data_IF_512636512353
#
_entry.id   IF_512636512353
#
_cell.length_a   1.000
_cell.length_b   1.000
_cell.length_c   1.000
_cell.angle_alpha   90.00
_cell.angle_beta   90.00
_cell.angle_gamma   90.00
#
_symmetry.space_group_name_H-M   'P 1'
#
loop_
_entity.id
_entity.type
_entity.pdbx_description
1 polymer ?
#
# COMPACT_ATOMS: atom_id res chain seq x y z
N UNK A 1 23.34 20.74 15.61
CA UNK A 1 23.46 19.31 14.47
C UNK A 1 24.80 18.36 15.58
N UNK A 2 24.37 17.34 15.58
CA UNK A 2 25.35 16.76 16.39
C UNK A 2 26.12 15.62 15.15
N UNK A 3 28.00 15.71 15.55
CA UNK A 3 28.81 15.64 14.55
C UNK A 3 27.89 14.10 13.77
N UNK A 4 28.00 13.03 14.64
CA UNK A 4 27.50 11.81 13.83
C UNK A 4 26.44 12.49 12.63
N UNK A 5 25.65 13.25 12.85
CA UNK A 5 24.65 13.59 11.37
C UNK A 5 25.73 14.32 10.20
N UNK A 6 26.52 15.40 11.10
CA UNK A 6 27.51 15.94 9.91
C UNK A 6 28.24 14.27 9.05
N UNK A 7 29.01 14.23 9.60
CA UNK A 7 29.69 12.93 9.20
C UNK A 7 29.07 12.13 7.95
N UNK A 8 27.95 11.42 8.57
CA UNK A 8 26.93 10.81 8.14
C UNK A 8 26.57 11.23 6.20
N UNK A 9 26.10 12.72 6.67
CA UNK A 9 25.75 13.53 5.48
C UNK A 9 27.43 14.00 4.31
N UNK A 10 27.72 14.24 5.13
CA UNK A 10 29.24 14.41 4.27
C UNK A 10 29.97 13.20 3.62
N UNK A 11 30.02 11.93 4.21
CA UNK A 11 29.61 10.67 3.71
C UNK A 11 28.87 10.27 2.47
N UNK A 12 27.43 10.51 2.08
CA UNK A 12 26.17 10.83 1.65
C UNK A 12 26.77 11.76 0.17
N UNK A 13 27.08 12.19 0.54
CA UNK A 13 27.58 13.53 -0.40
C UNK A 13 28.73 13.11 -1.19
N UNK A 14 29.74 12.85 -0.63
CA UNK A 14 30.86 13.02 -1.11
C UNK A 14 31.57 11.60 -1.94
N UNK A 15 30.95 10.56 -1.33
CA UNK A 15 31.41 9.34 -1.83
C UNK A 15 29.66 8.27 -2.08
N UNK A 16 28.41 8.66 -2.71
CA UNK A 16 27.01 8.70 -2.59
C UNK A 16 27.09 7.19 -2.52
N UNK A 17 27.47 6.53 -3.84
CA UNK A 17 27.80 4.97 -3.85
C UNK A 17 28.04 3.90 -3.45
N UNK A 18 29.16 4.44 -2.26
CA UNK A 18 30.32 3.16 -1.40
C UNK A 18 28.72 3.82 -0.26
N UNK A 19 28.50 4.97 0.05
CA UNK A 19 27.16 5.31 0.86
C UNK A 19 25.96 4.49 0.26
N UNK A 20 25.72 4.31 -0.36
CA UNK A 20 24.48 3.44 -0.29
C UNK A 20 24.42 1.85 -0.76
N UNK A 21 25.73 1.54 -1.19
CA UNK A 21 26.46 0.11 -1.26
C UNK A 21 26.04 -0.35 0.18
N UNK A 22 26.94 0.55 1.62
CA UNK A 22 26.77 -0.16 2.42
C UNK A 22 25.50 0.10 3.45
N UNK A 23 24.86 1.12 2.76
CA UNK A 23 23.63 1.26 3.57
C UNK A 23 22.65 0.11 2.58
N UNK A 24 22.44 -0.88 1.81
CA UNK A 24 21.90 -1.45 0.99
C UNK A 24 21.55 -2.85 2.02
N UNK A 25 23.05 -2.89 2.72
CA UNK A 25 23.50 -4.53 3.03
C UNK A 25 22.14 -4.68 4.39
N UNK A 26 21.49 -3.25 4.80
CA UNK A 26 20.32 -3.35 6.00
C UNK A 26 19.18 -3.63 5.81
N UNK A 27 19.04 -3.77 4.26
CA UNK A 27 17.81 -4.79 3.38
C UNK A 27 17.81 -6.26 2.87
N UNK A 28 16.94 -7.08 3.08
CA UNK A 28 16.92 -8.25 2.74
C UNK A 28 16.60 -8.17 0.93
N UNK A 29 17.65 -8.74 0.04
CA UNK A 29 17.37 -9.33 -1.48
C UNK A 29 17.49 -10.31 -1.80
N UNK A 30 16.11 -10.87 -2.64
CA UNK A 30 16.66 -12.13 -3.43
C UNK A 30 17.70 -12.24 -4.36
N UNK A 31 17.88 -11.21 -4.95
CA UNK A 31 19.28 -10.71 -5.59
C UNK A 31 19.71 -9.82 -4.66
N UNK A 32 21.39 -9.65 -4.52
CA UNK A 32 22.41 -8.52 -4.33
C UNK A 32 22.29 -7.52 -5.83
N UNK A 33 22.74 -6.75 -5.71
CA UNK A 33 22.86 -5.74 -6.79
C UNK A 33 24.28 -5.78 -6.97
N UNK A 34 24.61 -5.65 -7.68
CA UNK A 34 25.99 -5.87 -8.35
C UNK A 34 26.30 -4.47 -8.86
N UNK A 35 25.21 -3.53 -9.29
CA UNK A 35 25.72 -1.90 -9.93
C UNK A 35 24.66 -1.57 -8.94
N UNK A 36 25.43 -0.50 -8.38
CA UNK A 36 24.62 0.63 -7.05
C UNK A 36 24.17 1.57 -7.77
N UNK A 37 24.74 2.56 -9.17
CA UNK A 37 24.35 3.10 -9.31
C UNK A 37 24.44 3.44 -10.95
N UNK A 38 23.75 3.47 -11.76
CA UNK A 38 23.41 3.40 -13.14
C UNK A 38 23.40 5.13 -13.89
N UNK A 39 24.93 5.44 -14.02
CA UNK A 39 24.51 7.09 -14.49
C UNK A 39 24.39 7.17 -16.06
N UNK A 40 24.39 6.25 -16.67
CA UNK A 40 24.63 6.07 -18.55
C UNK A 40 23.43 7.24 -19.32
N UNK A 41 22.16 7.50 -18.84
CA UNK A 41 20.62 8.42 -18.94
C UNK A 41 20.57 9.07 -17.72
N UNK A 42 21.62 10.20 -17.38
CA UNK A 42 21.16 12.06 -16.77
C UNK A 42 20.35 12.14 -17.54
N UNK A 43 19.37 12.94 -16.90
CA UNK A 43 19.39 13.14 -15.44
C UNK A 43 18.49 11.68 -14.15
N UNK A 44 18.28 10.91 -15.81
CA UNK A 44 17.56 10.02 -15.29
C UNK A 44 18.28 8.53 -14.76
N UNK A 45 19.03 9.07 -13.42
CA UNK A 45 19.59 7.51 -13.00
C UNK A 45 19.20 6.34 -11.79
N UNK A 46 19.77 5.31 -12.51
CA UNK A 46 19.09 4.19 -11.89
C UNK A 46 19.62 3.44 -10.81
N UNK A 47 19.05 3.48 -9.40
CA UNK A 47 19.84 3.00 -8.60
C UNK A 47 19.33 1.32 -8.14
N UNK A 48 20.52 0.45 -8.22
CA UNK A 48 20.23 -1.15 -7.85
C UNK A 48 19.85 -1.71 -9.14
N UNK A 49 19.80 -1.41 -9.78
CA UNK A 49 18.96 -1.56 -11.28
C UNK A 49 18.73 -3.45 -11.63
N UNK A 50 20.14 -4.36 -11.27
CA UNK A 50 19.97 -5.39 -10.88
C UNK A 50 19.75 -6.52 -10.21
N UNK A 51 19.54 -5.67 -8.92
CA UNK A 51 18.59 -5.79 -8.07
C UNK A 51 17.72 -6.39 -7.75
N UNK A 52 16.89 -7.41 -7.02
CA UNK A 52 15.68 -8.01 -6.46
C UNK A 52 15.23 -7.85 -5.19
N UNK A 53 14.25 -7.05 -4.70
CA UNK A 53 13.92 -7.26 -3.29
C UNK A 53 12.39 -6.78 -3.28
N UNK A 54 11.69 -7.07 -2.29
CA UNK A 54 10.39 -7.33 -1.90
C UNK A 54 10.07 -6.08 -0.49
N UNK A 55 9.30 -4.93 -0.97
CA UNK A 55 9.08 -3.96 0.25
C UNK A 55 8.07 -5.09 0.97
N UNK A 56 7.37 -5.72 1.07
CA UNK A 56 6.31 -6.38 1.86
C UNK A 56 7.33 -7.40 2.72
N UNK A 57 7.94 -8.25 2.12
CA UNK A 57 8.73 -9.31 2.61
C UNK A 57 9.53 -8.66 3.56
N UNK A 58 10.66 -7.28 3.49
CA UNK A 58 11.38 -6.36 4.40
C UNK A 58 10.45 -5.91 5.81
N UNK A 59 9.37 -5.34 5.36
CA UNK A 59 8.44 -4.77 6.18
C UNK A 59 7.61 -5.75 7.40
N UNK A 60 7.35 -7.11 6.97
CA UNK A 60 6.58 -8.18 7.26
C UNK A 60 7.36 -9.88 7.86
N UNK A 61 7.82 -10.07 6.82
CA UNK A 61 8.07 -11.66 6.88
C UNK A 61 9.62 -11.56 7.34
N UNK A 62 10.35 -10.64 7.30
CA UNK A 62 11.90 -11.00 7.31
C UNK A 62 11.84 -11.69 9.08
N UNK A 63 11.20 -10.00 9.83
CA UNK A 63 10.37 -10.26 10.87
C UNK A 63 10.51 -11.40 11.97
N UNK A 64 9.44 -11.95 10.77
CA UNK A 64 8.85 -13.75 11.30
C UNK A 64 10.31 -14.76 11.32
N UNK A 65 11.28 -14.28 9.99
CA UNK A 65 12.08 -15.28 9.73
C UNK A 65 13.21 -15.04 10.67
N UNK A 66 13.39 -14.14 11.51
CA UNK A 66 13.87 -13.42 12.21
C UNK A 66 13.43 -14.10 14.32
N UNK A 67 12.56 -14.61 14.04
CA UNK A 67 11.65 -14.50 15.69
C UNK A 67 10.60 -13.80 15.91
N UNK A 68 10.60 -12.50 15.13
CA UNK A 68 10.48 -11.43 15.89
C UNK A 68 8.16 -11.61 15.62
N UNK A 69 7.88 -12.99 15.16
CA UNK A 69 6.67 -13.00 14.12
C UNK A 69 5.49 -12.33 15.30
N UNK A 70 5.40 -12.63 16.33
CA UNK A 70 5.12 -12.29 18.12
C UNK A 70 4.81 -10.82 18.83
N UNK A 71 5.72 -10.26 18.21
CA UNK A 71 6.01 -8.48 18.35
C UNK A 71 5.06 -8.20 17.36
N UNK A 72 4.74 -6.74 17.97
CA UNK A 72 3.22 -5.44 17.36
C UNK A 72 3.81 -5.07 16.14
N UNK A 73 3.32 -5.52 15.56
CA UNK A 73 3.88 -4.49 13.83
C UNK A 73 3.26 -3.08 13.76
N UNK A 74 1.70 -3.62 13.99
CA UNK A 74 0.77 -2.11 14.14
C UNK A 74 0.12 -2.06 15.18
N UNK A 75 -0.23 -0.68 15.28
CA UNK A 75 -1.10 -0.16 16.48
C UNK A 75 -1.67 0.90 15.73
N UNK A 76 -3.40 0.57 16.11
CA UNK A 76 -4.55 1.29 15.58
C UNK A 76 -5.18 1.80 16.73
N UNK A 77 -5.54 2.98 17.08
CA UNK A 77 -5.50 3.75 17.83
C UNK A 77 -6.75 4.76 17.49
N UNK A 78 -8.36 4.91 17.28
CA UNK A 78 -9.08 5.76 17.07
C UNK A 78 -9.68 6.60 17.82
N UNK A 79 -9.62 7.54 18.72
CA UNK A 79 -9.88 8.13 19.39
C UNK A 79 -11.79 8.74 19.08
N UNK A 80 -12.01 8.60 17.77
CA UNK A 80 -13.17 8.79 17.26
C UNK A 80 -14.46 8.01 17.31
N UNK A 81 -13.85 7.16 17.12
CA UNK A 81 -14.76 5.62 17.35
C UNK A 81 -14.67 4.31 18.67
N UNK A 82 -13.17 4.68 19.39
CA UNK A 82 -13.06 4.25 20.51
C UNK A 82 -12.42 3.40 20.21
N UNK A 83 -12.13 2.76 19.00
CA UNK A 83 -11.38 1.07 18.98
C UNK A 83 -10.35 1.31 18.76
N UNK A 84 -9.92 0.65 19.62
CA UNK A 84 -7.99 0.05 19.36
C UNK A 84 -7.41 -1.36 19.58
N UNK A 85 -6.63 -1.70 18.45
CA UNK A 85 -6.19 -2.79 18.48
C UNK A 85 -4.84 -3.36 17.80
N UNK A 86 -4.10 -3.92 18.18
CA UNK A 86 -2.55 -4.40 18.06
C UNK A 86 -2.57 -5.88 16.93
N UNK A 87 -1.37 -5.81 15.77
CA UNK A 87 -1.44 -6.63 15.27
C UNK A 87 -0.10 -7.03 15.53
N UNK A 88 0.77 -8.31 15.16
CA UNK A 88 1.14 -8.97 15.41
C UNK A 88 2.40 -8.90 14.49
N UNK A 89 3.30 -9.13 14.12
CA UNK A 89 3.85 -9.18 12.59
C UNK A 89 3.05 -10.51 11.85
N UNK A 90 3.28 -11.67 12.93
CA UNK A 90 2.59 -12.58 11.92
C UNK A 90 1.14 -12.68 11.48
N UNK A 91 -0.34 -11.63 12.77
CA UNK A 91 -1.55 -11.55 11.99
C UNK A 91 -1.52 -10.55 10.91
N UNK A 92 -0.46 -10.05 10.85
CA UNK A 92 -0.71 -8.77 9.98
C UNK A 92 0.15 -9.28 8.37
N UNK A 93 0.60 -10.19 8.54
CA UNK A 93 1.30 -11.14 7.48
C UNK A 93 0.11 -11.81 6.65
N UNK A 94 -0.58 -12.51 7.68
CA UNK A 94 -1.24 -13.17 7.15
C UNK A 94 -2.99 -12.75 6.75
N UNK A 95 -2.85 -11.40 7.11
CA UNK A 95 -4.18 -10.62 6.67
C UNK A 95 -3.96 -9.90 5.43
N UNK A 96 -2.57 -9.07 5.09
CA UNK A 96 -1.86 -9.27 4.22
C UNK A 96 -1.53 -10.09 2.88
N UNK A 97 -1.31 -11.20 3.02
CA UNK A 97 -1.24 -12.16 2.12
C UNK A 97 -2.41 -12.57 2.06
N UNK A 98 -3.76 -13.21 2.32
CA UNK A 98 -4.88 -13.57 1.97
C UNK A 98 -5.56 -12.16 1.09
N UNK A 99 -5.52 -10.65 1.56
CA UNK A 99 -5.78 -9.80 0.63
C UNK A 99 -4.86 -9.32 -1.12
N UNK A 100 -3.87 -10.22 -0.59
CA UNK A 100 -2.78 -10.18 -2.09
C UNK A 100 -3.44 -11.05 -2.75
N UNK A 101 -3.88 -12.40 -2.17
CA UNK A 101 -4.64 -13.30 -3.08
C UNK A 101 -5.83 -12.33 -3.55
N UNK A 102 -6.43 -12.01 -2.96
CA UNK A 102 -7.60 -11.25 -3.08
C UNK A 102 -7.70 -10.15 -4.33
N UNK A 103 -6.88 -9.51 -4.01
CA UNK A 103 -6.14 -8.86 -5.40
C UNK A 103 -5.74 -9.46 -6.56
N UNK A 104 -5.18 -10.72 -6.74
CA UNK A 104 -5.06 -11.56 -7.75
C UNK A 104 -6.08 -11.86 -7.88
N UNK A 105 -6.94 -12.54 -7.45
CA UNK A 105 -8.53 -13.32 -7.95
C UNK A 105 -9.46 -12.14 -8.76
N UNK A 106 -8.68 -10.48 -8.29
CA UNK A 106 -9.89 -9.40 -9.23
C UNK A 106 -9.00 -8.97 -10.36
N UNK A 107 -7.72 -10.28 -10.43
CA UNK A 107 -7.13 -9.77 -11.88
C UNK A 107 -5.79 -9.14 -11.61
N UNK A 108 -5.30 -8.27 -10.56
CA UNK A 108 -4.56 -7.81 -10.26
C UNK A 108 -2.59 -8.32 -10.54
N UNK A 109 -1.60 -8.17 -11.48
CA UNK A 109 -0.57 -8.62 -11.31
C UNK A 109 0.62 -7.48 -11.14
N UNK A 110 1.74 -7.88 -11.16
CA UNK A 110 2.92 -7.47 -11.25
C UNK A 110 2.87 -6.17 -12.02
N UNK A 111 2.84 -4.88 -11.75
CA UNK A 111 3.15 -3.60 -12.44
C UNK A 111 1.72 -3.19 -12.57
N UNK A 112 0.44 -3.85 -12.55
CA UNK A 112 -0.57 -2.61 -12.02
C UNK A 112 -0.98 -2.15 -11.36
N UNK A 113 -1.49 -1.04 -11.35
CA UNK A 113 -1.48 -0.05 -10.15
C UNK A 113 -3.33 -0.07 -9.57
N UNK A 114 -3.38 0.07 -8.21
CA UNK A 114 -3.98 0.20 -7.70
C UNK A 114 -4.08 1.24 -6.75
N UNK A 115 -5.59 2.30 -7.00
CA UNK A 115 -5.75 2.83 -5.94
C UNK A 115 -5.99 3.09 -4.73
N UNK A 116 -5.50 3.55 -3.77
CA UNK A 116 -6.47 2.81 -2.16
C UNK A 116 -6.96 4.38 -1.73
N UNK A 117 -7.97 4.58 -1.38
CA UNK A 117 -8.80 5.80 -1.34
C UNK A 117 -9.43 5.69 0.62
N UNK A 118 -9.02 5.14 0.80
CA UNK A 118 -9.56 4.62 2.59
C UNK A 118 -9.47 6.05 3.62
N UNK A 119 -10.09 5.50 4.80
CA UNK A 119 -9.49 6.43 5.81
C UNK A 119 -8.17 5.94 6.24
N UNK A 120 -7.50 6.40 7.46
CA UNK A 120 -6.31 5.80 8.48
C UNK A 120 -6.68 4.52 9.43
N UNK A 121 -7.23 3.41 8.44
CA UNK A 121 -7.69 2.22 9.33
C UNK A 121 -6.48 1.20 8.94
N UNK A 122 -6.47 -0.03 9.81
CA UNK A 122 -5.76 -1.33 9.30
C UNK A 122 -5.89 -1.80 8.46
N UNK A 123 -6.94 -1.65 7.37
CA UNK A 123 -7.59 -2.29 6.13
C UNK A 123 -6.28 -1.92 5.24
N UNK A 124 -6.41 -0.26 5.14
CA UNK A 124 -5.51 0.82 4.20
C UNK A 124 -3.87 -0.19 4.61
N UNK A 125 -3.20 -0.66 5.90
CA UNK A 125 -2.11 -0.68 5.76
C UNK A 125 -1.88 -2.05 4.92
N UNK A 126 -2.96 -2.50 5.34
CA UNK A 126 -3.18 -4.45 4.67
C UNK A 126 -2.77 -4.08 3.02
N UNK A 127 -3.66 -3.40 2.28
CA UNK A 127 -3.88 -2.69 0.87
C UNK A 127 -2.82 -2.09 0.15
N UNK A 128 -1.72 -1.41 0.91
CA UNK A 128 -0.68 -1.13 0.87
C UNK A 128 0.20 -2.25 0.78
N UNK A 129 0.57 -2.86 1.73
CA UNK A 129 1.45 -3.89 1.85
C UNK A 129 1.13 -5.03 1.08
N UNK A 130 -0.15 -5.64 0.39
CA UNK A 130 -0.55 -6.57 -0.67
C UNK A 130 -0.02 -6.39 -1.64
N UNK A 131 -0.61 -5.19 -1.69
CA UNK A 131 -0.27 -4.29 -3.38
C UNK A 131 1.86 -4.85 -3.78
N UNK A 132 2.21 -4.44 -2.78
CA UNK A 132 3.74 -4.43 -2.64
C UNK A 132 4.01 -6.03 -2.41
N UNK A 133 3.62 -6.89 -1.90
CA UNK A 133 3.57 -8.82 -1.67
C UNK A 133 3.47 -9.38 -3.67
N UNK A 134 2.66 -8.60 -3.92
CA UNK A 134 2.36 -9.29 -5.41
C UNK A 134 3.13 -8.27 -6.60
N UNK A 135 3.68 -7.09 -6.21
CA UNK A 135 4.39 -6.34 -6.80
C UNK A 135 3.57 -5.39 -7.74
N UNK A 136 2.63 -5.06 -7.76
CA UNK A 136 1.76 -4.26 -7.78
C UNK A 136 1.81 -2.96 -7.50
N UNK A 137 1.79 -1.58 -8.10
CA UNK A 137 1.73 -0.07 -7.80
C UNK A 137 0.91 0.33 -6.80
N UNK A 138 0.48 0.29 -5.94
CA UNK A 138 -0.58 1.47 -5.50
C UNK A 138 -0.45 2.87 -5.24
N UNK A 139 -1.51 3.27 -5.41
CA UNK A 139 -1.58 4.94 -5.02
C UNK A 139 -2.40 5.41 -4.05
N UNK A 140 -1.95 5.71 -2.99
CA UNK A 140 -2.65 6.01 -1.82
C UNK A 140 -3.14 7.58 -2.15
N UNK A 141 -4.31 7.51 -2.11
CA UNK A 141 -5.42 9.61 -2.05
C UNK A 141 -5.88 9.31 -1.07
N UNK A 142 -5.73 10.77 -0.57
CA UNK A 142 -5.76 11.39 1.15
C UNK A 142 -7.41 11.07 0.93
N UNK A 143 -7.76 10.68 1.93
CA UNK A 143 -9.58 10.07 2.07
C UNK A 143 -10.28 11.19 2.07
N UNK A 144 -9.82 12.81 1.88
CA UNK A 144 -10.87 13.86 2.10
C UNK A 144 -10.72 14.35 0.84
N UNK A 145 -10.06 13.99 -0.15
CA UNK A 145 -9.97 14.91 -1.63
C UNK A 145 -11.30 14.48 -2.19
N UNK A 146 -11.62 15.52 -3.24
CA UNK A 146 -12.93 15.63 -3.65
C UNK A 146 -13.38 14.71 -5.21
N UNK A 147 -14.19 14.27 -5.74
CA UNK A 147 -14.43 13.13 -6.58
C UNK A 147 -13.15 13.67 -7.91
N UNK A 148 -13.05 15.28 -8.46
CA UNK A 148 -12.80 15.28 -9.18
C UNK A 148 -10.78 14.76 -9.31
N UNK A 149 -10.51 15.44 -7.99
CA UNK A 149 -9.22 14.87 -7.67
C UNK A 149 -8.90 13.44 -7.51
N UNK A 150 -9.79 12.52 -7.52
CA UNK A 150 -9.74 10.94 -7.46
C UNK A 150 -9.52 10.88 -8.85
N UNK A 151 -10.60 10.84 -9.65
CA UNK A 151 -11.02 11.18 -11.14
C UNK A 151 -9.33 11.49 -11.82
N UNK A 152 -8.71 12.38 -11.64
CA UNK A 152 -7.42 12.85 -12.10
C UNK A 152 -6.08 11.56 -11.70
N UNK A 153 -6.59 11.03 -10.31
CA UNK A 153 -5.87 10.06 -10.22
C UNK A 153 -6.17 8.82 -10.91
N UNK A 154 -7.30 8.29 -10.83
CA UNK A 154 -7.46 7.53 -11.72
C UNK A 154 -7.11 7.39 -13.04
N UNK A 155 -7.38 8.38 -13.75
CA UNK A 155 -7.03 8.90 -15.25
C UNK A 155 -5.45 8.48 -15.12
N UNK A 156 -4.79 9.29 -14.54
CA UNK A 156 -3.30 9.52 -14.93
C UNK A 156 -2.55 8.15 -14.27
N UNK A 157 -3.10 7.22 -13.26
CA UNK A 157 -2.48 6.37 -12.91
C UNK A 157 -2.96 4.55 -13.93
N UNK A 158 -4.26 5.06 -14.76
CA UNK A 158 -5.06 3.99 -14.72
C UNK A 158 -5.21 2.64 -14.44
N UNK A 159 -5.88 2.97 -13.61
CA UNK A 159 -5.48 2.25 -11.77
C UNK A 159 -6.66 1.18 -12.96
N UNK A 160 -6.19 -0.50 -12.43
CA UNK A 160 -7.11 -1.33 -12.69
C UNK A 160 -7.95 -1.65 -11.72
N UNK A 161 -7.84 -1.49 -10.25
CA UNK A 161 -8.93 -2.07 -9.23
C UNK A 161 -8.56 -0.71 -8.62
N UNK A 162 -9.90 -0.13 -7.61
CA UNK A 162 -9.68 1.13 -7.06
C UNK A 162 -10.35 0.49 -5.30
N UNK A 163 -9.92 0.41 -4.12
CA UNK A 163 -9.74 -0.03 -2.88
C UNK A 163 -10.19 1.08 -2.21
N UNK A 164 -11.57 1.03 -1.40
CA UNK A 164 -12.25 2.28 -0.88
C UNK A 164 -12.88 1.48 0.80
N UNK A 165 -13.35 2.53 1.51
CA UNK A 165 -14.08 2.26 2.45
C UNK A 165 -15.74 3.04 2.38
N UNK A 166 -17.07 2.06 2.95
CA UNK A 166 -18.13 2.85 3.24
C UNK A 166 -18.21 4.74 3.54
N UNK A 167 -17.37 4.85 4.87
CA UNK A 167 -17.41 5.84 5.47
C UNK A 167 -15.67 6.59 5.76
N UNK A 168 -15.59 7.50 5.92
CA UNK A 168 -14.39 8.07 6.79
C UNK A 168 -15.03 8.76 8.11
N UNK A 169 -14.66 8.49 9.29
CA UNK A 169 -15.05 9.50 10.53
C UNK A 169 -14.13 10.61 11.28
N UNK A 170 -14.65 11.64 10.95
CA UNK A 170 -14.14 13.11 11.75
C UNK A 170 -14.73 13.47 12.46
N UNK A 171 -13.83 14.12 13.32
CA UNK A 171 -14.42 15.34 14.58
C UNK A 171 -15.77 15.88 14.14
N UNK A 172 -16.55 15.47 14.54
CA UNK A 172 -17.92 15.65 14.55
C UNK A 172 -18.95 15.56 13.15
N UNK A 173 -18.39 14.71 12.18
CA UNK A 173 -18.83 14.33 10.65
C UNK A 173 -18.25 12.99 10.33
N UNK A 174 -19.55 12.28 9.68
CA UNK A 174 -18.87 11.18 9.17
C UNK A 174 -18.96 11.62 7.26
N UNK A 175 -17.60 11.47 6.76
CA UNK A 175 -17.42 11.66 5.33
C UNK A 175 -18.03 10.52 4.55
N UNK A 176 -19.38 10.38 3.59
CA UNK A 176 -19.43 9.03 2.53
C UNK A 176 -18.61 9.37 1.70
N UNK A 177 -17.67 7.92 1.74
CA UNK A 177 -16.49 7.79 0.57
C UNK A 177 -17.52 7.10 -0.64
N UNK A 178 -18.37 6.42 -0.26
CA UNK A 178 -18.93 5.70 -1.76
C UNK A 178 -19.48 7.19 -2.59
N UNK A 179 -20.25 7.67 -2.30
CA UNK A 179 -21.17 8.68 -3.34
C UNK A 179 -19.52 9.64 -4.00
N UNK A 180 -18.80 10.05 -3.44
CA UNK A 180 -17.71 10.63 -3.90
C UNK A 180 -16.73 9.74 -4.65
N UNK A 181 -16.60 8.36 -4.98
CA UNK A 181 -15.86 7.66 -5.39
C UNK A 181 -16.94 7.27 -6.79
N UNK A 182 -17.98 7.02 -7.04
CA UNK A 182 -19.42 6.76 -7.62
C UNK A 182 -19.42 7.86 -8.52
N UNK A 183 -18.49 9.08 -8.43
CA UNK A 183 -18.56 10.45 -9.04
C UNK A 183 -17.58 10.55 -9.71
N UNK A 184 -16.35 10.23 -8.91
CA UNK A 184 -14.73 10.47 -9.50
C UNK A 184 -14.79 9.00 -10.96
N UNK A 185 -15.50 7.89 -10.36
CA UNK A 185 -15.74 6.73 -11.47
C UNK A 185 -16.62 7.34 -12.96
N UNK A 186 -17.67 7.83 -12.48
CA UNK A 186 -18.48 8.47 -14.11
C UNK A 186 -17.42 9.78 -14.35
N UNK A 187 -16.78 11.11 -13.45
CA UNK A 187 -15.53 11.70 -14.43
C UNK A 187 -14.68 11.02 -15.03
N UNK A 188 -13.96 10.42 -14.36
CA UNK A 188 -12.57 9.67 -15.04
C UNK A 188 -13.04 9.14 -16.56
N UNK A 189 -11.99 10.02 -17.76
CA UNK A 189 -12.15 8.56 -18.65
C UNK A 189 -11.68 7.40 -18.90
N UNK A 190 -10.71 6.82 -17.93
CA UNK A 190 -10.31 5.82 -17.75
C UNK A 190 -11.13 5.11 -16.63
N UNK A 191 -11.23 3.87 -17.22
CA UNK A 191 -12.92 2.47 -16.33
C UNK A 191 -11.87 2.00 -15.52
N UNK A 192 -12.07 2.11 -14.02
CA UNK A 192 -11.56 0.60 -13.55
C UNK A 192 -12.15 -0.73 -13.78
N UNK A 193 -11.38 -1.88 -13.56
CA UNK A 193 -12.09 -2.99 -13.85
C UNK A 193 -13.08 -3.50 -12.83
N UNK A 194 -12.53 -3.18 -11.36
CA UNK A 194 -13.42 -3.15 -9.93
C UNK A 194 -12.90 -2.46 -9.07
N UNK A 195 -14.02 -2.43 -7.98
CA UNK A 195 -14.43 -1.78 -6.78
C UNK A 195 -14.22 -2.67 -5.59
N UNK A 196 -13.08 -2.94 -4.58
CA UNK A 196 -13.30 -3.44 -3.33
C UNK A 196 -13.43 -2.44 -2.42
N UNK A 197 -14.84 -2.63 -1.77
CA UNK A 197 -15.21 -1.67 -0.85
C UNK A 197 -15.22 -2.37 1.06
N UNK A 198 -14.31 -1.78 2.03
CA UNK A 198 -14.70 -2.39 3.33
C UNK A 198 -15.39 -1.16 3.90
N UNK A 199 -16.69 -1.96 4.54
CA UNK A 199 -17.47 -1.85 5.31
C UNK A 199 -17.14 -0.88 6.53
N UNK A 200 -17.98 0.05 7.13
CA UNK A 200 -17.31 1.11 8.31
C UNK A 200 -18.57 0.46 9.06
N UNK A 201 -18.83 -0.19 10.36
CA UNK A 201 -19.81 -0.51 11.21
C UNK A 201 -20.48 0.50 11.24
N UNK A 202 -22.13 0.76 11.43
CA UNK A 202 -23.30 1.33 11.60
C UNK A 202 -23.09 2.48 10.20
N UNK A 203 -22.04 2.32 9.36
CA UNK A 203 -22.33 3.37 7.90
C UNK A 203 -22.24 2.64 6.68
N UNK A 204 -22.56 1.21 6.77
CA UNK A 204 -22.72 -0.16 5.56
C UNK A 204 -23.85 0.74 4.35
N UNK A 205 -23.08 0.56 2.93
CA UNK A 205 -23.57 1.26 2.06
C UNK A 205 -24.05 -0.23 0.87
N UNK A 206 -24.69 -0.53 0.02
CA UNK A 206 -25.25 -0.92 -1.31
C UNK A 206 -24.65 -1.12 -1.85
N UNK A 207 -23.78 -1.95 -2.44
CA UNK A 207 -22.98 -2.27 -3.69
C UNK A 207 -24.14 -2.65 -4.83
N UNK A 208 -23.98 -1.62 -5.66
CA UNK A 208 -25.02 -1.54 -6.83
C UNK A 208 -24.56 -2.22 -8.20
N UNK A 209 -23.82 -2.07 -8.44
CA UNK A 209 -22.84 -2.48 -9.99
C UNK A 209 -22.04 -3.69 -10.13
N UNK A 210 -22.13 -4.52 -10.38
CA UNK A 210 -21.11 -5.20 -10.88
C UNK A 210 -19.71 -5.59 -10.76
N UNK A 211 -19.45 -4.19 -11.06
CA UNK A 211 -18.11 -4.37 -10.39
C UNK A 211 -17.81 -3.68 -9.09
N UNK A 212 -18.64 -3.91 -8.46
CA UNK A 212 -18.39 -3.51 -6.60
C UNK A 212 -18.32 -4.99 -6.03
N UNK A 213 -17.61 -5.22 -5.39
CA UNK A 213 -17.28 -6.35 -4.42
C UNK A 213 -16.94 -5.83 -3.13
N UNK A 214 -17.43 -6.40 -2.27
CA UNK A 214 -16.84 -6.41 -0.33
C UNK A 214 -15.66 -6.80 -0.18
N UNK A 215 -15.41 -6.08 0.32
CA UNK A 215 -13.77 -6.44 1.17
C UNK A 215 -13.89 -7.67 2.11
N UNK A 216 -14.76 -7.98 2.49
CA UNK A 216 -15.41 -9.57 3.69
C UNK A 216 -15.56 -10.37 2.48
N UNK A 217 -15.90 -9.80 1.31
CA UNK A 217 -16.37 -11.36 0.12
C UNK A 217 -15.03 -11.77 -0.71
N UNK A 218 -14.40 -10.69 -1.20
CA UNK A 218 -13.09 -11.28 -1.74
C UNK A 218 -12.35 -11.45 -0.64
N UNK A 219 -11.76 -11.19 0.96
CA UNK A 219 -10.81 -12.30 1.53
C UNK A 219 -11.24 -13.77 1.69
N UNK A 220 -12.51 -13.58 2.19
CA UNK A 220 -13.20 -14.97 2.31
C UNK A 220 -12.84 -15.92 1.12
N UNK A 221 -12.75 -15.51 0.00
CA UNK A 221 -12.61 -16.45 -1.21
C UNK A 221 -11.09 -17.04 -1.42
N UNK A 222 -10.18 -15.60 -0.89
CA UNK A 222 -9.33 -15.85 -1.36
C UNK A 222 -8.16 -17.12 -0.74
N UNK A 223 -7.13 -17.01 -1.78
CA UNK A 223 -5.94 -18.18 -0.48
C UNK A 223 -4.85 -17.18 -0.50
N UNK A 224 -3.78 -17.44 0.57
CA UNK A 224 -3.12 -16.58 0.82
C UNK A 224 -1.98 -16.61 -0.22
N UNK A 225 -1.14 -15.71 -0.73
CA UNK A 225 -0.18 -15.71 -1.61
C UNK A 225 1.17 -15.43 -0.28
N UNK A 226 2.21 -16.27 -1.14
CA UNK A 226 3.41 -15.86 -0.19
C UNK A 226 4.85 -14.36 -0.47
#
# INVERSE_FOLDING_TARGET
MSDKFNKIYDQSISNPEKFWEEAANDIFWFKKPTKILNKSNPPFYKWYEDGITNTCYNALDIHIDQGNGKRTALIYDSPITGNKSKFSYEELRSKVSIFAGALKDQGVNKGDRVIIYMPMIPEAVVAMLACARIGAIHSVVFGGFASNELASRIDDSKAKVLVTASCGFEPGRTVEYKPLVDEAIKLANHKIDKMILFQRSGHEVKLSDPKEVSWEEVVSKANEVD
#
